data_IF_808193931524
#
_entry.id   IF_808193931524
#
_cell.length_a   1.000
_cell.length_b   1.000
_cell.length_c   1.000
_cell.angle_alpha   90.00
_cell.angle_beta   90.00
_cell.angle_gamma   90.00
#
_symmetry.space_group_name_H-M   'P 1'
#
loop_
_entity.id
_entity.type
_entity.pdbx_description
1 polymer ?
#
# COMPACT_ATOMS: atom_id res chain seq x y z
N UNK A 1 13.69 2.32 12.04
CA UNK A 1 12.89 3.23 10.70
C UNK A 1 11.61 3.75 11.01
N UNK A 2 11.20 5.03 10.12
CA UNK A 2 9.94 5.77 10.56
C UNK A 2 9.01 5.03 9.34
N UNK A 3 8.05 4.41 9.27
CA UNK A 3 7.30 4.20 8.57
C UNK A 3 5.93 5.14 8.33
N UNK A 4 5.97 5.76 6.99
CA UNK A 4 5.58 7.13 6.74
C UNK A 4 4.59 6.37 5.44
N UNK A 5 3.47 7.63 5.25
CA UNK A 5 3.21 8.01 3.67
C UNK A 5 3.97 9.36 3.77
N UNK A 6 4.33 9.13 2.74
CA UNK A 6 4.95 10.80 1.25
C UNK A 6 3.76 10.84 0.42
N UNK A 7 3.29 12.12 0.73
CA UNK A 7 2.57 12.37 -0.63
C UNK A 7 2.61 13.87 -0.68
N UNK A 8 2.46 13.81 -2.63
CA UNK A 8 2.68 15.19 -3.45
C UNK A 8 1.69 16.08 -3.15
N UNK A 9 1.40 17.15 -2.51
CA UNK A 9 0.14 17.90 -2.34
C UNK A 9 0.09 18.83 -3.55
N UNK A 10 1.06 18.77 -4.58
CA UNK A 10 0.24 19.35 -6.05
C UNK A 10 -0.53 18.71 -6.90
N UNK A 11 0.29 17.32 -7.22
CA UNK A 11 -0.43 16.08 -7.60
C UNK A 11 -1.80 15.98 -7.26
N UNK A 12 -2.12 15.69 -5.92
CA UNK A 12 -3.59 15.38 -5.18
C UNK A 12 -4.62 16.56 -5.78
N UNK A 13 -4.29 18.00 -5.66
CA UNK A 13 -5.12 18.72 -5.72
C UNK A 13 -5.19 18.54 -7.16
N UNK A 14 -4.40 18.26 -8.53
CA UNK A 14 -4.34 18.33 -9.83
C UNK A 14 -5.82 17.27 -10.08
N UNK A 15 -5.53 16.33 -8.78
CA UNK A 15 -6.42 15.07 -9.09
C UNK A 15 -7.28 15.06 -7.74
N UNK A 16 -8.02 16.63 -7.72
CA UNK A 16 -9.10 16.63 -6.67
C UNK A 16 -9.54 16.63 -5.41
N UNK A 17 -8.09 15.69 -4.81
CA UNK A 17 -7.90 15.47 -3.44
C UNK A 17 -7.66 16.33 -2.50
N UNK A 18 -8.08 16.72 -1.22
CA UNK A 18 -8.17 17.76 0.18
C UNK A 18 -7.26 17.10 1.30
N UNK A 19 -6.97 15.97 1.02
CA UNK A 19 -5.95 15.81 1.95
C UNK A 19 -5.19 13.76 1.49
N UNK A 20 -4.32 13.55 2.72
CA UNK A 20 -3.54 12.11 2.27
C UNK A 20 -4.82 11.42 3.22
N UNK A 21 -4.87 9.68 2.14
CA UNK A 21 -6.10 8.73 2.60
C UNK A 21 -6.09 8.67 4.20
N UNK A 22 -6.42 8.26 4.89
CA UNK A 22 -6.87 7.87 6.01
C UNK A 22 -7.43 6.45 6.17
N UNK A 23 -7.40 5.58 5.26
CA UNK A 23 -7.85 4.42 5.10
C UNK A 23 -7.07 3.74 4.25
N UNK A 24 -6.65 2.28 3.96
CA UNK A 24 -6.19 1.60 2.81
C UNK A 24 -7.16 1.82 1.52
N UNK A 25 -8.58 1.26 1.84
CA UNK A 25 -9.24 1.83 0.35
C UNK A 25 -9.29 3.46 -0.27
N UNK A 26 -9.13 4.67 0.56
CA UNK A 26 -8.87 5.17 0.32
C UNK A 26 -7.64 5.61 -0.75
N UNK A 27 -6.51 5.51 -0.15
CA UNK A 27 -5.21 4.79 -0.78
C UNK A 27 -5.15 4.39 -2.07
N UNK A 28 -5.81 3.64 -2.08
CA UNK A 28 -6.21 2.58 -3.45
C UNK A 28 -7.08 3.43 -4.66
N UNK A 29 -8.35 3.92 -3.97
CA UNK A 29 -8.86 5.15 -4.79
C UNK A 29 -8.24 6.18 -5.28
N UNK A 30 -7.09 7.09 -4.26
CA UNK A 30 -6.94 7.96 -4.50
C UNK A 30 -5.53 7.63 -5.93
N UNK A 31 -5.18 6.56 -5.62
CA UNK A 31 -3.57 6.46 -6.12
C UNK A 31 -4.77 5.47 -7.89
N UNK A 32 -5.73 5.50 -7.62
CA UNK A 32 -6.42 5.25 -9.08
C UNK A 32 -6.69 6.74 -10.08
N UNK A 33 -6.83 7.61 -9.43
CA UNK A 33 -7.15 8.96 -9.57
C UNK A 33 -6.28 9.77 -10.40
N UNK A 34 -4.71 9.60 -9.33
CA UNK A 34 -3.37 10.14 -9.54
C UNK A 34 -3.12 9.46 -11.34
N UNK A 35 -3.25 7.75 -10.64
CA UNK A 35 -2.67 7.26 -12.17
C UNK A 35 -3.70 7.04 -13.47
N UNK A 36 -4.86 8.32 -14.02
CA UNK A 36 -5.64 8.33 -14.19
C UNK A 36 -5.27 9.55 -15.27
N UNK A 37 -4.47 10.42 -14.26
CA UNK A 37 -3.47 11.74 -15.04
C UNK A 37 -2.54 11.26 -15.90
N UNK A 38 -2.34 11.40 -17.04
CA UNK A 38 -1.62 11.21 -18.19
C UNK A 38 -0.13 11.21 -17.45
N UNK A 39 0.79 10.32 -17.85
CA UNK A 39 2.20 10.60 -17.59
C UNK A 39 2.20 10.58 -15.75
N UNK A 40 1.21 10.30 -14.75
CA UNK A 40 1.46 10.49 -13.23
C UNK A 40 0.83 9.24 -12.72
N UNK A 41 1.43 8.19 -11.57
CA UNK A 41 1.80 7.31 -10.86
C UNK A 41 0.81 7.65 -9.41
N UNK A 42 0.08 6.90 -9.21
CA UNK A 42 -0.45 7.62 -7.91
C UNK A 42 0.50 6.40 -6.70
N UNK A 43 0.81 5.21 -7.05
CA UNK A 43 2.13 4.76 -5.86
C UNK A 43 2.99 4.08 -7.01
N UNK A 44 4.58 4.27 -5.81
CA UNK A 44 5.92 3.92 -6.43
C UNK A 44 6.01 2.78 -5.53
N UNK A 45 6.18 1.15 -5.41
CA UNK A 45 6.51 0.21 -4.80
C UNK A 45 7.78 0.06 -5.83
N UNK A 46 9.17 -0.50 -4.66
CA UNK A 46 9.97 -1.22 -5.30
C UNK A 46 10.09 -2.55 -5.97
N UNK A 47 10.32 -2.51 -7.38
CA UNK A 47 9.58 -3.95 -7.65
C UNK A 47 10.77 -4.92 -8.12
N UNK A 48 11.86 -4.15 -8.04
CA UNK A 48 13.30 -5.08 -8.70
C UNK A 48 13.82 -5.83 -7.76
N UNK A 49 14.59 -6.99 -8.09
CA UNK A 49 15.24 -7.54 -6.98
C UNK A 49 15.77 -6.83 -5.38
N UNK A 50 15.54 -8.04 -4.59
CA UNK A 50 15.21 -7.58 -3.16
C UNK A 50 14.26 -6.80 -2.77
N UNK A 51 13.00 -6.12 -3.67
CA UNK A 51 12.09 -5.08 -3.07
C UNK A 51 10.86 -6.00 -2.95
N UNK A 52 11.12 -7.93 -2.40
CA UNK A 52 9.83 -8.33 -0.86
C UNK A 52 10.06 -7.99 0.40
N UNK A 53 10.44 -7.02 0.68
CA UNK A 53 10.77 -6.11 1.92
C UNK A 53 9.14 -5.25 1.82
N UNK A 54 8.98 -4.18 1.50
CA UNK A 54 7.93 -3.78 0.55
C UNK A 54 6.66 -4.14 0.33
N UNK A 55 6.55 -5.33 -0.43
CA UNK A 55 5.26 -6.16 -0.60
C UNK A 55 4.99 -6.67 0.29
N UNK A 56 5.44 -7.20 1.72
CA UNK A 56 5.53 -8.26 2.78
C UNK A 56 5.10 -7.21 3.29
N UNK A 57 5.32 -5.75 3.67
CA UNK A 57 5.08 -5.09 4.93
C UNK A 57 3.41 -4.43 4.13
N UNK A 58 3.81 -3.65 3.18
CA UNK A 58 2.08 -3.91 2.68
C UNK A 58 0.59 -4.47 2.96
N UNK A 59 1.39 -5.99 2.85
CA UNK A 59 0.71 -7.24 3.05
C UNK A 59 -0.07 -7.41 4.58
N UNK A 60 1.24 -7.07 5.53
CA UNK A 60 0.90 -6.88 7.20
C UNK A 60 -0.07 -6.11 7.24
N UNK A 61 0.33 -4.98 6.85
CA UNK A 61 -0.02 -3.66 6.92
C UNK A 61 -1.75 -3.87 6.88
N UNK A 62 -2.02 -3.81 5.50
CA UNK A 62 -3.20 -4.42 4.91
C UNK A 62 -3.95 -5.65 5.73
N UNK A 63 -3.19 -6.71 6.27
CA UNK A 63 -3.97 -7.20 7.15
C UNK A 63 -4.36 -7.16 8.71
N UNK A 64 -3.64 -5.64 9.07
CA UNK A 64 -4.10 -5.25 10.34
C UNK A 64 -2.84 -5.79 11.77
N UNK A 65 -1.87 -6.71 10.99
CA UNK A 65 -1.38 -7.34 11.67
C UNK A 65 -0.25 -6.75 12.64
N UNK A 66 0.19 -6.74 13.56
CA UNK A 66 1.50 -6.51 14.30
C UNK A 66 2.90 -7.29 14.31
N UNK A 67 2.72 -8.18 13.26
CA UNK A 67 3.90 -9.06 13.20
C UNK A 67 3.85 -10.32 12.39
N UNK A 68 4.55 -11.07 11.94
CA UNK A 68 4.79 -12.40 10.84
C UNK A 68 4.30 -13.54 11.41
N UNK A 69 3.91 -13.94 12.86
CA UNK A 69 4.22 -15.15 13.08
C UNK A 69 3.03 -14.76 14.34
N UNK A 70 2.20 -16.18 14.50
CA UNK A 70 1.53 -15.99 15.70
C UNK A 70 2.43 -16.73 16.90
N UNK A 71 1.82 -16.77 18.17
CA UNK A 71 2.39 -17.11 19.40
C UNK A 71 2.93 -18.57 19.58
N UNK A 72 2.43 -19.60 18.44
CA UNK A 72 3.02 -20.75 18.22
C UNK A 72 4.32 -21.02 16.96
N UNK A 73 4.48 -19.99 16.70
CA UNK A 73 5.28 -20.10 15.80
C UNK A 73 5.55 -19.62 14.04
N UNK A 74 3.61 -20.40 13.97
CA UNK A 74 2.98 -20.34 12.37
C UNK A 74 3.15 -19.01 11.74
N UNK A 75 3.60 -18.89 10.31
CA UNK A 75 3.64 -17.69 10.10
C UNK A 75 2.01 -16.92 9.27
N UNK A 76 1.95 -15.52 9.59
CA UNK A 76 0.84 -15.15 9.21
C UNK A 76 1.21 -14.50 7.79
N UNK A 77 1.96 -14.97 7.06
CA UNK A 77 2.26 -14.46 5.27
C UNK A 77 1.12 -15.05 4.79
N UNK A 78 0.37 -15.99 4.44
CA UNK A 78 -0.63 -16.14 3.61
C UNK A 78 -2.23 -16.38 4.05
N UNK A 79 -2.66 -15.74 5.35
CA UNK A 79 -3.58 -15.17 5.92
C UNK A 79 -4.68 -14.60 5.48
N UNK A 80 -5.96 -14.58 4.94
CA UNK A 80 -6.61 -13.88 4.43
C UNK A 80 -6.65 -12.60 4.45
N UNK A 81 -6.16 -11.61 5.51
CA UNK A 81 -6.16 -10.21 5.15
C UNK A 81 -4.83 -9.86 4.19
N UNK A 82 -3.77 -10.84 4.59
CA UNK A 82 -1.76 -10.72 3.84
C UNK A 82 -2.29 -10.95 2.30
N UNK A 83 -3.14 -11.91 1.97
CA UNK A 83 -3.55 -12.39 0.71
C UNK A 83 -4.16 -10.99 0.16
N UNK A 84 -5.28 -10.86 0.90
CA UNK A 84 -6.20 -9.26 0.14
C UNK A 84 -5.35 -8.31 -0.04
N UNK A 85 -4.05 -8.25 0.59
CA UNK A 85 -3.44 -6.70 0.71
C UNK A 85 -2.26 -7.07 -0.64
N UNK A 86 -1.94 -8.24 -0.80
CA UNK A 86 -1.23 -8.71 -2.03
C UNK A 86 -2.25 -8.42 -3.25
N UNK A 87 -3.83 -8.64 -3.51
CA UNK A 87 -4.49 -8.47 -4.15
C UNK A 87 -4.61 -7.30 -4.43
N UNK A 88 -4.75 -6.12 -3.59
CA UNK A 88 -4.69 -4.55 -3.44
C UNK A 88 -3.28 -4.18 -4.08
N UNK A 89 -2.25 -4.60 -3.74
CA UNK A 89 -1.15 -4.21 -4.65
C UNK A 89 -1.08 -4.59 -6.26
N UNK A 90 -1.49 -5.86 -6.85
CA UNK A 90 -1.75 -6.00 -7.91
C UNK A 90 -2.84 -5.11 -8.43
N UNK A 91 -3.69 -4.68 -7.83
CA UNK A 91 -4.77 -4.17 -8.87
C UNK A 91 -4.80 -2.53 -8.70
N UNK A 92 -3.68 -1.83 -8.49
CA UNK A 92 -3.23 -1.17 -8.65
C UNK A 92 -2.34 -0.63 -9.68
#
# INVERSE_FOLDING_TARGET
YVNALFWNKKLFKEAGLDGPPATLDEFVEDSKKISAIPGKYGYCLRGGPGAFNGMHMFMNIAAGKGGYFNEDGTSTINDEGSVKGLQMLADM
#
